data_IF_203485786305
#
_entry.id   IF_203485786305
#
_cell.length_a   1.000
_cell.length_b   1.000
_cell.length_c   1.000
_cell.angle_alpha   90.00
_cell.angle_beta   90.00
_cell.angle_gamma   90.00
#
_symmetry.space_group_name_H-M   'P 1'
#
loop_
_entity.id
_entity.type
_entity.pdbx_description
1 polymer ?
#
# COMPACT_ATOMS: atom_id res chain seq x y z
N UNK A 1 -0.69 -22.51 -3.89
CA UNK A 1 -1.77 -22.20 -5.13
C UNK A 1 -1.89 -20.40 -4.90
N UNK A 2 -1.84 -19.57 -5.94
CA UNK A 2 -1.82 -18.64 -6.09
C UNK A 2 -2.68 -17.05 -6.28
N UNK A 3 -3.33 -16.76 -5.35
CA UNK A 3 -3.61 -15.36 -4.90
C UNK A 3 -3.94 -14.44 -6.05
N UNK A 4 -4.61 -14.44 -7.26
CA UNK A 4 -4.96 -13.39 -7.98
C UNK A 4 -4.86 -11.85 -7.60
N UNK A 5 -3.92 -11.35 -6.83
CA UNK A 5 -4.22 -10.08 -6.12
C UNK A 5 -4.45 -8.76 -7.37
N UNK A 6 -4.98 -7.45 -6.88
CA UNK A 6 -5.21 -6.44 -7.77
C UNK A 6 -4.60 -5.22 -6.93
N UNK A 7 -4.09 -4.61 -7.03
CA UNK A 7 -3.60 -3.17 -6.30
C UNK A 7 -4.77 -2.32 -7.08
N UNK A 8 -5.53 -1.27 -6.60
CA UNK A 8 -5.80 -0.01 -6.90
C UNK A 8 -5.40 1.21 -6.29
N UNK A 9 -5.63 2.49 -6.76
CA UNK A 9 -5.15 3.57 -6.06
C UNK A 9 -6.31 4.75 -6.19
N UNK A 10 -7.22 5.41 -5.35
CA UNK A 10 -8.05 6.14 -5.15
C UNK A 10 -7.37 7.58 -6.46
N UNK A 11 -8.29 7.47 -7.69
CA UNK A 11 -8.13 8.53 -8.37
C UNK A 11 -8.94 9.13 -9.12
N UNK A 12 -9.28 10.79 -8.89
CA UNK A 12 -10.35 11.26 -9.48
C UNK A 12 -11.44 11.04 -8.38
N UNK A 13 -11.95 10.39 -7.29
CA UNK A 13 -12.99 9.84 -6.68
C UNK A 13 -13.29 7.96 -6.89
N UNK A 14 -12.68 7.21 -8.21
CA UNK A 14 -12.59 5.76 -8.45
C UNK A 14 -11.44 5.26 -8.01
N UNK A 15 -11.36 4.01 -7.41
CA UNK A 15 -10.57 3.11 -7.73
C UNK A 15 -9.99 2.54 -9.03
N UNK A 16 -8.59 2.85 -9.63
CA UNK A 16 -8.01 2.71 -10.81
C UNK A 16 -6.99 1.76 -10.54
N UNK A 17 -6.73 0.34 -11.84
CA UNK A 17 -5.93 -0.31 -11.65
C UNK A 17 -4.30 0.86 -11.86
N UNK A 18 -3.15 0.96 -11.50
CA UNK A 18 -2.30 1.25 -12.28
C UNK A 18 -1.15 0.72 -12.18
N UNK A 19 -0.03 -0.18 -13.42
CA UNK A 19 1.01 -0.98 -12.98
C UNK A 19 2.50 0.10 -12.29
N UNK A 20 1.90 1.30 -12.65
CA UNK A 20 2.81 3.02 -11.87
C UNK A 20 1.75 3.71 -11.59
N UNK A 21 1.90 4.61 -10.18
CA UNK A 21 1.05 5.49 -10.01
C UNK A 21 2.02 6.33 -9.63
N UNK A 22 1.15 7.99 -10.35
CA UNK A 22 2.43 9.13 -10.10
C UNK A 22 1.47 9.57 -8.95
N UNK A 23 2.17 10.16 -7.61
CA UNK A 23 1.66 10.37 -6.63
C UNK A 23 2.01 11.88 -6.17
N UNK A 24 2.40 12.47 -7.66
CA UNK A 24 2.88 14.30 -7.21
C UNK A 24 4.25 14.21 -6.86
N UNK A 25 4.17 15.49 -6.58
CA UNK A 25 5.76 16.01 -5.86
C UNK A 25 5.29 16.33 -4.11
N UNK A 26 6.70 15.71 -3.54
CA UNK A 26 6.13 15.21 -2.50
C UNK A 26 7.16 16.49 -1.66
N UNK A 27 6.98 17.39 -0.81
CA UNK A 27 7.17 18.35 0.05
C UNK A 27 7.10 18.59 1.19
N UNK A 28 8.21 19.12 1.98
CA UNK A 28 7.90 19.26 3.40
C UNK A 28 6.32 20.67 4.16
N UNK A 29 6.29 20.87 2.91
CA UNK A 29 5.33 21.86 3.22
C UNK A 29 3.65 21.59 3.48
N UNK A 30 3.34 19.93 2.60
CA UNK A 30 2.24 19.18 2.13
C UNK A 30 2.59 17.81 3.43
N UNK A 31 1.19 17.48 3.50
CA UNK A 31 1.35 15.74 4.20
C UNK A 31 0.54 15.26 2.63
N UNK A 32 1.51 14.70 2.04
CA UNK A 32 0.82 13.87 1.13
C UNK A 32 -0.11 12.55 1.61
N UNK A 33 -1.26 11.65 0.74
CA UNK A 33 -1.96 10.93 1.19
C UNK A 33 -2.36 9.87 -0.27
N UNK A 34 -2.10 8.94 -0.26
CA UNK A 34 -2.20 8.16 -1.19
C UNK A 34 -3.50 7.07 -0.76
N UNK A 35 -4.58 7.04 -0.73
CA UNK A 35 -4.94 5.42 -1.07
C UNK A 35 -5.20 4.80 -1.54
N UNK A 36 -5.04 3.41 -0.79
CA UNK A 36 -4.87 2.22 -1.92
C UNK A 36 -5.91 1.04 -0.92
N UNK A 37 -6.22 0.02 -2.45
CA UNK A 37 -6.80 -1.20 -2.30
C UNK A 37 -6.39 -2.01 -2.80
N UNK A 38 -6.55 -3.11 -2.16
CA UNK A 38 -6.04 -4.65 -1.87
C UNK A 38 -6.80 -5.29 -2.71
N UNK A 39 -7.12 -5.58 -3.86
CA UNK A 39 -8.15 -6.91 -3.57
C UNK A 39 -7.76 -8.23 -3.98
N UNK A 40 -8.30 -9.41 -3.63
CA UNK A 40 -8.25 -10.55 -3.65
C UNK A 40 -9.59 -11.43 -4.86
N UNK A 41 -8.83 -11.70 -6.07
CA UNK A 41 -9.96 -12.54 -6.87
C UNK A 41 -10.67 -11.43 -7.52
N UNK A 42 -10.04 -10.15 -7.79
CA UNK A 42 -10.97 -9.11 -8.51
C UNK A 42 -11.33 -9.41 -10.11
N UNK A 43 -12.89 -9.26 -10.11
CA UNK A 43 -13.24 -10.19 -11.79
C UNK A 43 -12.64 -11.84 -11.95
N UNK A 44 -12.54 -11.98 -11.15
CA UNK A 44 -11.94 -13.71 -11.23
C UNK A 44 -13.34 -14.50 -11.37
N UNK A 45 -12.90 -15.74 -11.70
CA UNK A 45 -14.31 -17.03 -12.19
C UNK A 45 -14.45 -17.77 -11.43
N UNK A 46 -12.93 -18.45 -10.71
CA UNK A 46 -12.88 -19.37 -10.42
C UNK A 46 -12.31 -18.94 -8.78
N UNK A 47 -12.91 -19.47 -7.41
CA UNK A 47 -12.49 -19.19 -6.10
C UNK A 47 -11.22 -19.92 -6.37
N UNK A 48 -10.68 -18.57 -5.66
CA UNK A 48 -9.41 -18.30 -5.02
C UNK A 48 -9.45 -18.98 -3.40
N UNK A 49 -7.68 -18.83 -2.87
CA UNK A 49 -7.80 -18.85 -1.34
C UNK A 49 -8.04 -17.94 -0.88
N UNK A 50 -8.55 -17.87 0.28
CA UNK A 50 -8.68 -16.18 0.79
C UNK A 50 -7.23 -16.08 1.26
N UNK A 51 -7.10 -14.42 1.36
CA UNK A 51 -5.73 -13.65 1.76
C UNK A 51 -5.75 -13.77 3.18
N UNK A 52 -5.28 -14.16 3.71
CA UNK A 52 -4.87 -14.25 5.58
C UNK A 52 -3.54 -14.59 5.82
N UNK A 53 -3.45 -13.74 6.60
CA UNK A 53 -1.45 -13.99 7.35
C UNK A 53 -0.98 -13.43 6.53
N UNK A 54 -0.70 -12.71 6.40
CA UNK A 54 0.07 -11.78 5.59
C UNK A 54 0.63 -10.33 6.02
N UNK A 55 1.63 -9.57 5.50
CA UNK A 55 2.35 -8.32 6.10
C UNK A 55 2.52 -7.82 4.25
N UNK A 56 2.30 -6.50 4.38
CA UNK A 56 2.66 -5.43 3.21
C UNK A 56 3.41 -5.03 3.30
N UNK A 57 5.00 -5.06 2.50
CA UNK A 57 6.24 -4.91 2.66
C UNK A 57 6.68 -3.44 1.27
N UNK A 58 6.21 -2.03 1.96
CA UNK A 58 7.25 -0.98 1.46
C UNK A 58 8.84 -0.95 1.27
N UNK A 59 8.98 -0.23 0.28
CA UNK A 59 10.63 -0.20 -0.43
C UNK A 59 10.68 0.64 -1.28
N UNK A 60 12.15 1.49 -1.60
CA UNK A 60 12.31 2.33 -2.55
C UNK A 60 13.33 1.55 -3.47
N UNK A 61 12.85 1.69 -4.32
CA UNK A 61 13.92 1.28 -5.91
C UNK A 61 15.43 1.30 -5.53
N UNK A 62 15.68 2.71 -5.34
CA UNK A 62 17.06 2.82 -5.00
C UNK A 62 17.55 3.00 -2.91
N UNK A 63 18.80 2.15 -2.72
CA UNK A 63 18.48 1.90 -1.15
C UNK A 63 19.10 3.44 -0.19
N UNK A 64 19.65 4.35 -1.41
CA UNK A 64 19.83 5.62 -0.13
C UNK A 64 18.38 6.14 0.26
N UNK A 65 17.06 6.19 -0.74
CA UNK A 65 15.92 6.65 -0.32
C UNK A 65 15.35 5.74 0.21
N UNK A 66 16.02 4.60 1.54
CA UNK A 66 15.49 3.71 2.30
C UNK A 66 14.96 4.67 3.42
N UNK A 67 15.85 5.44 3.80
CA UNK A 67 15.85 6.86 4.53
C UNK A 67 14.32 7.58 4.63
N UNK A 68 13.73 7.72 3.63
CA UNK A 68 12.23 8.09 3.15
C UNK A 68 11.36 7.61 4.02
N UNK A 69 11.69 6.00 4.43
CA UNK A 69 10.83 4.93 4.73
C UNK A 69 10.15 5.22 6.39
N UNK A 70 11.28 6.35 6.95
CA UNK A 70 10.67 6.95 8.50
C UNK A 70 10.03 8.08 8.48
N UNK A 71 9.60 8.15 7.66
CA UNK A 71 8.41 9.65 7.14
C UNK A 71 6.57 8.97 6.87
N UNK A 72 6.60 7.42 6.18
CA UNK A 72 5.89 6.93 6.10
C UNK A 72 4.82 6.18 7.05
N UNK A 73 3.70 6.82 7.20
CA UNK A 73 2.87 5.87 7.85
C UNK A 73 1.52 5.24 7.66
N UNK A 74 1.61 3.82 7.36
CA UNK A 74 0.36 3.34 7.10
C UNK A 74 -1.24 3.15 7.97
N UNK A 75 -2.21 3.90 7.31
CA UNK A 75 -3.65 4.11 8.13
C UNK A 75 -4.91 3.07 7.38
N UNK A 76 -5.77 2.60 8.01
CA UNK A 76 -6.36 2.01 7.81
C UNK A 76 -7.60 2.74 7.29
N UNK A 77 -8.84 2.22 6.72
CA UNK A 77 -10.00 2.72 6.43
C UNK A 77 -10.62 3.73 7.56
N UNK A 78 -10.42 3.41 8.54
CA UNK A 78 -10.52 4.57 9.88
C UNK A 78 -9.89 5.79 10.08
N UNK A 79 -8.43 5.59 9.32
CA UNK A 79 -7.19 6.33 9.86
C UNK A 79 -6.49 6.32 11.06
N UNK A 80 -6.65 5.08 11.61
CA UNK A 80 -5.99 4.51 12.62
C UNK A 80 -4.56 3.86 12.56
N UNK A 81 -3.59 4.34 13.13
CA UNK A 81 -2.44 4.09 12.24
C UNK A 81 -1.87 2.82 12.26
N UNK A 82 -1.77 1.40 11.42
CA UNK A 82 -1.44 0.24 11.75
C UNK A 82 0.20 0.14 12.03
N UNK A 83 0.53 -0.97 12.63
CA UNK A 83 1.64 -1.08 13.70
C UNK A 83 2.59 -1.79 12.21
N UNK A 84 3.54 -0.81 12.32
CA UNK A 84 4.68 -1.05 10.90
C UNK A 84 6.15 -1.82 12.17
N UNK A 85 6.72 -2.46 11.25
CA UNK A 85 8.06 -2.95 11.59
C UNK A 85 9.32 -2.78 10.61
N UNK A 86 10.12 -1.85 10.93
CA UNK A 86 11.49 -1.62 10.00
C UNK A 86 12.49 -2.56 10.40
N UNK A 87 12.68 -3.11 8.69
CA UNK A 87 13.82 -3.71 8.55
C UNK A 87 15.02 -4.11 7.35
N UNK A 88 15.74 -3.01 8.08
CA UNK A 88 16.74 -2.01 6.84
C UNK A 88 16.04 -1.13 6.19
N UNK A 89 16.11 -1.48 4.63
CA UNK A 89 15.97 -1.24 3.68
C UNK A 89 14.02 -1.23 3.28
N UNK A 90 13.27 -2.12 4.01
CA UNK A 90 11.63 -2.46 4.02
C UNK A 90 11.59 -2.38 5.55
N UNK A 91 10.16 -1.62 4.81
CA UNK A 91 8.80 -1.31 5.99
C UNK A 91 8.17 -2.47 6.15
N UNK A 92 7.61 -3.23 6.83
CA UNK A 92 6.42 -3.85 7.20
C UNK A 92 5.62 -3.93 7.71
N UNK A 93 4.33 -3.35 7.13
CA UNK A 93 2.57 -3.71 7.75
C UNK A 93 2.60 -5.04 8.18
N UNK A 94 2.18 -5.72 9.40
CA UNK A 94 1.90 -6.55 9.82
C UNK A 94 -0.09 -7.19 9.96
N UNK A 95 -0.66 -7.52 8.84
CA UNK A 95 -1.60 -7.81 8.40
C UNK A 95 -2.30 -9.07 9.21
N UNK A 96 -1.80 -10.01 10.54
CA UNK A 96 -2.10 -11.28 10.60
C UNK A 96 -2.93 -11.56 11.34
N UNK A 97 -3.86 -12.30 11.26
CA UNK A 97 -5.17 -12.62 12.08
C UNK A 97 -6.53 -11.70 12.20
N UNK A 98 -6.09 -10.44 11.49
CA UNK A 98 -6.89 -9.87 11.79
C UNK A 98 -7.55 -9.40 10.56
N UNK A 99 -6.78 -9.46 9.31
CA UNK A 99 -7.54 -9.07 7.68
C UNK A 99 -7.58 -10.48 7.30
N UNK A 100 -8.79 -10.99 6.85
CA UNK A 100 -8.57 -11.80 6.09
C UNK A 100 -9.44 -11.33 4.67
N UNK A 101 -8.98 -11.61 3.03
CA UNK A 101 -9.51 -10.81 2.63
C UNK A 101 -10.25 -11.74 1.37
N UNK A 102 -11.37 -12.09 1.40
CA UNK A 102 -12.06 -13.30 0.38
C UNK A 102 -11.52 -13.68 -0.70
N UNK A 103 -11.32 -14.93 -1.39
CA UNK A 103 -10.87 -15.11 -2.60
C UNK A 103 -12.01 -15.59 -3.46
N UNK A 104 -13.44 -15.69 -2.93
CA UNK A 104 -14.40 -15.74 -3.74
C UNK A 104 -14.31 -14.75 -4.92
N UNK A 105 -14.72 -15.36 -5.92
CA UNK A 105 -15.14 -14.45 -7.36
C UNK A 105 -16.00 -13.01 -6.97
N UNK A 106 -15.83 -12.01 -7.70
CA UNK A 106 -16.25 -11.19 -7.44
C UNK A 106 -16.24 -10.17 -8.34
N UNK A 107 -17.72 -9.03 -9.00
CA UNK A 107 -17.21 -7.91 -9.95
C UNK A 107 -16.64 -6.90 -9.44
N UNK A 108 -15.46 -6.64 -8.64
CA UNK A 108 -15.65 -5.11 -7.62
C UNK A 108 -16.87 -4.40 -6.89
N UNK A 109 -17.61 -5.56 -6.52
CA UNK A 109 -19.35 -5.39 -5.90
C UNK A 109 -18.90 -5.53 -4.17
N UNK A 110 -18.29 -6.48 -3.66
CA UNK A 110 -17.81 -7.35 -2.62
C UNK A 110 -16.90 -6.64 -1.39
N UNK A 111 -17.35 -6.32 -0.43
CA UNK A 111 -16.51 -5.63 0.72
C UNK A 111 -15.30 -6.60 0.87
N UNK A 112 -15.66 -7.60 1.15
CA UNK A 112 -15.16 -8.83 1.95
C UNK A 112 -13.89 -9.39 0.91
N UNK A 113 -14.05 -8.81 -0.38
CA UNK A 113 -12.66 -8.73 -1.54
C UNK A 113 -12.00 -8.22 -1.47
N UNK A 114 -11.66 -7.23 -0.59
CA UNK A 114 -10.68 -5.97 -0.48
C UNK A 114 -10.01 -5.18 0.72
N UNK A 115 -9.18 -5.17 0.60
CA UNK A 115 -8.88 -4.24 1.87
C UNK A 115 -8.00 -3.00 1.89
N UNK A 116 -8.52 -1.46 2.54
CA UNK A 116 -8.55 -0.47 2.27
C UNK A 116 -7.20 0.28 3.03
N UNK A 117 -6.35 0.74 2.68
CA UNK A 117 -5.37 1.37 3.58
C UNK A 117 -5.14 2.72 2.86
N UNK A 118 -4.66 3.78 3.77
CA UNK A 118 -3.59 4.70 3.09
C UNK A 118 -1.72 5.46 3.27
N UNK A 119 -1.64 5.01 2.53
CA UNK A 119 0.06 5.35 2.65
C UNK A 119 -0.09 7.17 2.58
N UNK A 120 0.85 7.16 3.70
CA UNK A 120 0.79 8.66 4.62
C UNK A 120 2.24 8.85 4.69
N UNK A 121 2.52 10.07 3.43
CA UNK A 121 4.32 10.89 4.07
C UNK A 121 3.98 12.02 4.34
N UNK A 122 4.78 12.61 5.30
CA UNK A 122 5.24 13.79 6.00
C UNK A 122 6.53 13.68 5.73
N UNK A 123 7.06 14.89 5.30
CA UNK A 123 8.44 15.01 5.43
C UNK A 123 8.36 16.00 6.80
N UNK A 124 9.70 16.10 7.37
CA UNK A 124 10.41 17.42 7.96
C UNK A 124 10.62 18.25 7.38
N UNK A 125 10.34 19.46 7.76
CA UNK A 125 10.13 20.82 7.47
C UNK A 125 11.74 21.44 7.29
N UNK A 126 12.61 21.12 8.03
CA UNK A 126 14.01 21.42 8.49
C UNK A 126 14.78 20.10 7.80
N UNK A 127 14.22 20.02 6.91
CA UNK A 127 15.28 18.98 5.73
C UNK A 127 15.16 19.40 4.35
N UNK A 128 16.52 19.22 3.67
CA UNK A 128 17.03 20.14 2.49
C UNK A 128 16.48 18.67 1.37
N UNK A 129 15.73 18.28 0.70
CA UNK A 129 15.72 17.68 -0.45
C UNK A 129 15.96 17.71 -1.69
N UNK A 130 16.60 17.13 -2.37
CA UNK A 130 16.89 17.43 -4.02
C UNK A 130 15.70 17.16 -4.44
N UNK A 131 15.70 18.55 -5.35
CA UNK A 131 15.12 19.11 -6.13
C UNK A 131 14.80 18.21 -7.40
N UNK A 132 13.64 17.75 -7.92
CA UNK A 132 13.50 17.32 -9.39
C UNK A 132 13.92 15.61 -9.04
N UNK A 133 14.32 15.07 -7.76
CA UNK A 133 14.50 13.45 -7.56
C UNK A 133 13.33 12.80 -7.40
N UNK A 134 13.27 11.72 -8.58
CA UNK A 134 12.05 10.69 -8.61
C UNK A 134 12.31 10.11 -7.56
N UNK A 135 11.44 9.38 -6.99
CA UNK A 135 11.39 8.18 -5.68
C UNK A 135 10.09 7.51 -6.38
N UNK A 136 10.24 5.83 -6.48
CA UNK A 136 9.52 4.78 -6.68
C UNK A 136 9.30 4.24 -5.16
N UNK A 137 8.33 3.84 -5.26
CA UNK A 137 7.82 3.35 -3.74
C UNK A 137 7.35 1.88 -4.23
N UNK A 138 7.73 0.72 -3.88
CA UNK A 138 7.28 -0.65 -3.78
C UNK A 138 6.15 -1.07 -3.10
N UNK A 139 5.09 -1.57 -3.52
CA UNK A 139 4.46 -2.42 -1.77
C UNK A 139 4.13 -4.11 -2.67
N UNK A 140 4.48 -4.98 -1.79
CA UNK A 140 4.58 -6.06 -2.29
C UNK A 140 3.42 -6.77 -0.97
N UNK A 141 3.02 -7.83 -1.04
CA UNK A 141 1.84 -8.71 -0.14
C UNK A 141 3.36 -9.53 0.00
N UNK A 142 3.45 -10.06 1.24
CA UNK A 142 4.01 -11.21 1.83
C UNK A 142 3.20 -12.08 2.87
N UNK A 143 4.03 -13.60 2.91
CA UNK A 143 2.83 -14.30 3.15
C UNK A 143 3.65 -14.97 4.55
N UNK A 144 2.94 -15.48 5.37
CA UNK A 144 3.60 -15.97 6.29
C UNK A 144 3.46 -17.29 6.80
#
# INVERSE_FOLDING_TARGET
>A
MQNTLTWMVLDEKEFNIYSTYKAGVITSASRTVIPIRLYNNYMGVEKQPDLKNFGINFYFTDIEDSSLLDNIKILNAESIELPTTRLNEVLTVNLTNEVIISGAPNKGDSKDNYYDFNIVIELPKDVKYKINDLKELTCDVVYY
#
